data_IF_346764080179
#
_entry.id   IF_346764080179
#
_cell.length_a   1.000
_cell.length_b   1.000
_cell.length_c   1.000
_cell.angle_alpha   90.00
_cell.angle_beta   90.00
_cell.angle_gamma   90.00
#
_symmetry.space_group_name_H-M   'P 1'
#
loop_
_entity.id
_entity.type
_entity.pdbx_description
1 polymer ?
#
# COMPACT_ATOMS: atom_id res chain seq x y z
N UNK A 1 9.68 5.03 -9.81
CA UNK A 1 8.71 4.58 -10.28
C UNK A 1 7.58 4.96 -10.69
N UNK A 2 6.69 5.30 -9.54
CA UNK A 2 5.49 5.91 -10.13
C UNK A 2 5.42 6.78 -11.32
N UNK A 3 6.16 7.60 -11.36
CA UNK A 3 6.23 8.61 -12.65
C UNK A 3 6.48 7.80 -14.02
N UNK A 4 7.66 6.35 -13.94
CA UNK A 4 7.68 5.52 -15.08
C UNK A 4 6.66 5.28 -15.51
N UNK A 5 5.40 4.24 -14.33
CA UNK A 5 4.40 3.94 -14.93
C UNK A 5 3.38 4.73 -15.28
N UNK A 6 2.85 5.94 -14.66
CA UNK A 6 2.40 7.08 -15.52
C UNK A 6 2.51 7.17 -16.38
N UNK A 7 4.01 7.83 -16.78
CA UNK A 7 3.96 7.89 -18.12
C UNK A 7 4.19 6.35 -19.16
N UNK A 8 3.94 5.25 -18.91
CA UNK A 8 3.66 4.22 -19.15
C UNK A 8 1.81 3.82 -20.04
N UNK A 9 1.71 5.06 -18.99
CA UNK A 9 -0.11 3.96 -18.64
C UNK A 9 -0.52 5.69 -19.73
N UNK A 10 0.14 6.11 -20.57
CA UNK A 10 -0.21 7.05 -21.41
C UNK A 10 -0.05 6.94 -22.64
N UNK A 11 0.63 5.36 -23.21
CA UNK A 11 1.11 5.28 -24.37
C UNK A 11 0.18 3.77 -24.55
N UNK A 12 -0.27 4.29 -26.02
CA UNK A 12 -0.96 3.10 -26.54
C UNK A 12 -0.22 2.02 -26.74
N UNK A 13 0.63 1.80 -26.94
CA UNK A 13 1.88 0.14 -27.09
C UNK A 13 2.64 0.73 -25.56
N UNK A 14 2.93 -0.10 -25.00
CA UNK A 14 3.54 -0.28 -23.44
C UNK A 14 4.99 -0.83 -23.89
N UNK A 15 6.19 -0.52 -23.69
CA UNK A 15 7.09 -1.72 -23.92
C UNK A 15 7.73 -2.08 -22.59
N UNK A 16 8.16 -3.53 -22.58
CA UNK A 16 8.58 -3.97 -21.73
C UNK A 16 9.23 -3.53 -20.89
N UNK A 17 9.26 -3.38 -19.23
CA UNK A 17 9.92 -2.94 -18.42
C UNK A 17 11.15 -3.93 -17.28
N UNK A 18 12.22 -3.13 -17.47
CA UNK A 18 13.55 -3.67 -17.08
C UNK A 18 13.35 -2.85 -15.27
N UNK A 19 13.17 -3.50 -14.46
CA UNK A 19 13.09 -2.65 -12.93
C UNK A 19 14.74 -3.19 -12.15
N UNK A 20 15.51 -2.36 -11.89
CA UNK A 20 16.98 -2.15 -11.01
C UNK A 20 15.71 -1.81 -9.98
N UNK A 21 16.63 -2.21 -8.82
CA UNK A 21 15.83 -1.49 -7.06
C UNK A 21 16.94 -0.48 -6.59
N UNK A 22 16.37 0.23 -6.70
CA UNK A 22 18.15 1.31 -5.93
C UNK A 22 16.97 2.40 -5.16
N UNK A 23 15.55 1.95 -4.24
CA UNK A 23 15.32 2.55 -3.81
C UNK A 23 15.60 2.86 -2.29
N UNK A 24 15.22 2.99 -1.28
CA UNK A 24 15.10 3.02 0.25
C UNK A 24 14.70 1.98 1.05
N UNK A 25 13.22 1.47 0.53
CA UNK A 25 12.53 0.44 0.87
C UNK A 25 12.60 -1.00 0.02
N UNK A 26 12.38 -0.75 -1.26
CA UNK A 26 12.38 -1.49 -2.24
C UNK A 26 11.17 -2.38 -2.59
N UNK A 27 9.99 -2.06 -1.83
CA UNK A 27 9.10 -2.71 -1.47
C UNK A 27 8.24 -3.55 -2.25
N UNK A 28 8.28 -2.82 -3.63
CA UNK A 28 8.04 -3.55 -4.80
C UNK A 28 8.86 -4.49 -5.34
N UNK A 29 9.83 -4.51 -5.19
CA UNK A 29 11.34 -5.53 -5.63
C UNK A 29 10.80 -7.21 -4.83
N UNK A 30 10.76 -6.68 -3.45
CA UNK A 30 10.47 -7.43 -2.38
C UNK A 30 9.43 -8.36 -2.51
N UNK A 31 8.38 -7.71 -2.92
CA UNK A 31 7.05 -8.25 -3.51
C UNK A 31 6.86 -9.16 -5.03
N UNK A 32 7.93 -8.75 -5.11
CA UNK A 32 8.62 -9.64 -6.80
C UNK A 32 9.42 -10.61 -6.80
N UNK A 33 9.89 -10.49 -5.90
CA UNK A 33 11.31 -11.41 -5.42
C UNK A 33 12.55 -10.92 -6.07
N UNK A 34 12.87 -9.70 -6.78
CA UNK A 34 13.87 -9.16 -7.29
C UNK A 34 15.30 -8.81 -6.31
N UNK A 35 16.63 -9.29 -6.59
CA UNK A 35 17.22 -9.02 -6.34
C UNK A 35 17.48 -7.90 -6.14
N UNK A 36 18.11 -7.33 -4.60
CA UNK A 36 18.58 -6.02 -4.55
C UNK A 36 20.18 -5.73 -5.47
N UNK A 37 20.76 -6.74 -5.52
CA UNK A 37 22.33 -7.08 -5.98
C UNK A 37 21.94 -6.54 -8.00
N UNK A 38 23.03 -5.49 -7.96
CA UNK A 38 22.12 -4.50 -9.69
C UNK A 38 22.84 -5.22 -10.80
N UNK A 39 23.87 -6.63 -10.16
CA UNK A 39 24.21 -7.43 -11.05
C UNK A 39 23.07 -8.63 -11.36
N UNK A 40 22.70 -9.32 -10.63
CA UNK A 40 21.79 -9.98 -10.24
C UNK A 40 20.35 -9.74 -11.03
N UNK A 41 20.06 -7.94 -10.63
CA UNK A 41 18.97 -7.67 -11.33
C UNK A 41 18.39 -7.36 -12.91
N UNK A 42 19.73 -6.55 -13.26
CA UNK A 42 20.83 -6.80 -14.95
C UNK A 42 20.46 -7.91 -15.44
N UNK A 43 21.23 -9.36 -14.87
CA UNK A 43 20.88 -10.48 -15.51
C UNK A 43 19.40 -10.83 -15.90
N UNK A 44 19.09 -11.05 -14.61
CA UNK A 44 16.97 -10.94 -14.52
C UNK A 44 17.07 -10.37 -15.61
N UNK A 45 16.79 -9.03 -15.73
CA UNK A 45 16.26 -8.35 -16.79
C UNK A 45 16.63 -8.63 -18.58
N UNK A 46 18.13 -9.29 -19.18
CA UNK A 46 18.60 -9.65 -19.76
C UNK A 46 18.22 -11.02 -19.87
N UNK A 47 17.97 -12.20 -19.36
CA UNK A 47 17.58 -13.62 -19.29
C UNK A 47 15.99 -13.53 -19.46
N UNK A 48 15.37 -12.46 -18.70
CA UNK A 48 14.13 -12.82 -17.70
C UNK A 48 12.91 -12.91 -19.09
N UNK A 49 11.63 -13.66 -18.75
CA UNK A 49 10.44 -13.16 -19.55
C UNK A 49 9.49 -12.33 -19.18
N UNK A 50 8.70 -11.82 -20.00
CA UNK A 50 7.87 -11.08 -19.20
C UNK A 50 6.36 -11.69 -18.41
N UNK A 51 6.02 -10.76 -17.40
CA UNK A 51 5.39 -10.75 -16.46
C UNK A 51 4.38 -9.44 -16.23
N UNK A 52 3.07 -10.22 -16.49
CA UNK A 52 2.34 -9.08 -16.30
C UNK A 52 2.57 -8.72 -14.98
N UNK A 53 1.72 -7.19 -14.98
CA UNK A 53 1.77 -6.86 -13.11
C UNK A 53 0.25 -5.77 -13.61
N UNK A 54 -0.13 -5.79 -12.25
CA UNK A 54 -1.82 -4.98 -12.53
C UNK A 54 -1.56 -4.00 -11.69
N UNK A 55 -1.59 -2.73 -12.39
CA UNK A 55 -1.52 -1.20 -11.80
C UNK A 55 -2.64 -0.89 -11.46
N UNK A 56 -2.49 0.13 -10.41
CA UNK A 56 -3.79 0.68 -10.00
C UNK A 56 -4.44 2.11 -10.54
N UNK A 57 -5.34 2.53 -11.00
CA UNK A 57 -5.60 3.94 -10.81
C UNK A 57 -6.00 4.34 -9.92
N UNK A 58 -5.58 5.56 -9.12
CA UNK A 58 -6.49 6.53 -8.30
C UNK A 58 -7.05 7.56 -8.51
N UNK A 59 -8.39 7.77 -9.10
CA UNK A 59 -9.02 8.85 -9.78
C UNK A 59 -8.08 8.75 -11.59
N UNK A 60 -7.56 10.22 -11.65
CA UNK A 60 -6.67 9.95 -12.63
C UNK A 60 -5.07 10.02 -12.66
N UNK A 61 -5.00 9.32 -11.83
CA UNK A 61 -3.38 8.91 -11.27
C UNK A 61 -2.85 7.45 -11.49
N UNK A 62 -2.02 7.40 -11.56
CA UNK A 62 -1.40 5.85 -11.26
C UNK A 62 -0.72 5.62 -10.23
N UNK A 63 -0.65 3.92 -9.65
CA UNK A 63 0.37 3.64 -8.61
C UNK A 63 0.98 2.29 -8.75
N UNK A 64 2.15 1.73 -8.88
CA UNK A 64 2.45 0.64 -8.77
C UNK A 64 2.33 -0.39 -8.33
N UNK A 65 2.32 -0.17 -6.66
CA UNK A 65 2.05 -1.29 -5.43
C UNK A 65 1.14 -0.49 -3.92
N UNK A 66 1.16 0.93 -3.91
CA UNK A 66 0.21 1.67 -2.82
C UNK A 66 -0.48 2.62 -2.92
N UNK A 67 -1.70 2.68 -2.79
CA UNK A 67 -2.42 4.03 -2.55
C UNK A 67 -2.80 4.00 -1.26
N UNK A 68 -2.72 5.00 -0.20
CA UNK A 68 -2.39 4.95 0.81
C UNK A 68 -3.22 6.12 1.95
N UNK A 69 -3.81 5.94 2.72
CA UNK A 69 -3.81 7.63 3.58
C UNK A 69 -4.07 7.02 4.95
N UNK A 70 -3.89 8.44 5.61
CA UNK A 70 -3.81 8.02 7.47
C UNK A 70 -2.78 7.97 8.06
N UNK A 71 -2.67 7.50 9.43
CA UNK A 71 -1.59 6.84 9.83
C UNK A 71 -0.34 6.57 8.77
N UNK A 72 0.99 6.52 8.46
CA UNK A 72 1.81 6.19 7.90
C UNK A 72 2.13 6.75 7.00
N UNK A 73 1.38 7.91 6.61
CA UNK A 73 1.66 8.49 5.51
C UNK A 73 2.99 9.93 5.71
N UNK A 74 3.46 9.87 4.89
CA UNK A 74 4.19 11.33 4.75
C UNK A 74 4.95 12.07 6.34
N UNK A 75 4.10 12.10 7.73
CA UNK A 75 4.37 12.79 8.45
C UNK A 75 5.34 11.99 9.36
N UNK A 76 5.19 10.48 9.02
CA UNK A 76 5.89 9.35 9.99
C UNK A 76 7.77 9.19 9.27
N UNK A 77 7.84 9.85 8.17
CA UNK A 77 8.88 9.96 7.77
C UNK A 77 10.15 10.69 8.04
N UNK A 78 9.67 11.82 8.84
CA UNK A 78 10.66 12.26 9.56
C UNK A 78 11.25 11.88 10.80
N UNK A 79 11.20 10.57 11.73
CA UNK A 79 11.68 9.91 12.62
C UNK A 79 12.72 8.88 12.36
N UNK A 80 14.00 9.39 12.78
CA UNK A 80 15.21 9.16 12.97
C UNK A 80 15.38 7.54 11.92
N UNK A 81 16.53 7.46 11.62
CA UNK A 81 17.14 6.76 11.00
C UNK A 81 17.34 4.89 12.45
N UNK A 82 16.97 5.35 13.18
CA UNK A 82 17.56 4.26 14.47
C UNK A 82 16.15 3.47 14.47
N UNK A 83 14.76 3.07 13.78
CA UNK A 83 14.13 2.34 13.93
C UNK A 83 14.16 1.52 12.65
N UNK A 84 15.09 1.02 12.22
CA UNK A 84 15.31 -0.02 10.56
C UNK A 84 15.41 -1.64 10.87
N UNK A 85 14.86 -1.64 12.49
CA UNK A 85 14.73 -3.52 12.50
C UNK A 85 13.73 -3.77 12.93
N UNK A 86 13.20 -4.24 11.37
CA UNK A 86 11.97 -4.97 11.06
C UNK A 86 10.43 -5.33 12.13
N UNK A 87 10.70 -5.66 12.85
CA UNK A 87 9.53 -6.19 13.88
C UNK A 87 8.96 -5.15 14.16
N UNK A 88 9.43 -4.43 14.72
CA UNK A 88 9.06 -3.45 15.36
C UNK A 88 8.72 -1.76 14.95
N UNK A 89 8.22 -1.48 13.36
CA UNK A 89 8.28 -0.39 12.95
C UNK A 89 6.75 -0.30 13.45
N UNK A 90 5.87 -0.74 12.78
CA UNK A 90 4.44 -0.28 13.19
C UNK A 90 4.21 -0.47 14.56
N UNK A 91 4.35 -1.57 15.88
CA UNK A 91 4.61 -1.12 16.62
C UNK A 91 5.01 0.12 17.33
N UNK A 92 6.28 0.13 17.08
CA UNK A 92 7.03 1.90 17.60
C UNK A 92 6.41 3.05 17.40
N UNK A 93 5.89 2.96 15.87
CA UNK A 93 5.21 4.08 15.51
C UNK A 93 3.47 4.23 15.78
N UNK A 94 2.98 3.16 16.34
CA UNK A 94 1.67 3.16 17.33
C UNK A 94 2.01 3.63 18.67
N UNK A 95 3.33 3.01 18.94
CA UNK A 95 3.22 3.27 20.34
C UNK A 95 4.63 4.44 20.61
N UNK A 96 4.67 5.14 19.94
CA UNK A 96 5.51 6.30 19.76
C UNK A 96 4.63 7.26 19.61
N UNK A 97 3.12 7.07 19.02
CA UNK A 97 2.25 8.16 18.96
C UNK A 97 1.92 7.88 20.63
N UNK A 98 2.40 7.31 21.27
CA UNK A 98 2.39 7.47 22.84
C UNK A 98 0.94 7.56 23.54
N UNK A 99 0.06 8.04 22.83
CA UNK A 99 -1.40 8.19 23.12
C UNK A 99 -2.54 8.44 21.98
N UNK A 100 -3.58 7.60 22.49
CA UNK A 100 -4.64 7.35 21.95
C UNK A 100 -5.03 8.99 20.99
N UNK A 101 -5.16 10.09 21.62
CA UNK A 101 -5.26 11.46 21.46
C UNK A 101 -4.49 11.74 20.49
N UNK A 102 -3.30 11.42 19.86
CA UNK A 102 -2.53 11.54 19.22
C UNK A 102 -2.90 10.46 17.58
N UNK A 103 -3.69 10.19 17.63
CA UNK A 103 -4.30 9.39 15.91
C UNK A 103 -5.31 10.25 15.86
N UNK A 104 -5.21 10.71 14.36
CA UNK A 104 -6.51 11.28 14.07
C UNK A 104 -7.25 10.07 13.09
N UNK A 105 -8.57 10.29 13.36
CA UNK A 105 -9.36 9.22 12.68
C UNK A 105 -9.69 9.90 11.45
N UNK A 106 -10.07 9.13 10.30
CA UNK A 106 -10.80 9.84 9.18
C UNK A 106 -12.04 9.17 9.18
N UNK A 107 -12.80 10.05 9.23
CA UNK A 107 -14.62 9.73 8.83
C UNK A 107 -14.82 9.74 7.10
N UNK A 108 -14.82 8.46 7.22
CA UNK A 108 -14.99 7.88 5.88
C UNK A 108 -16.37 6.49 5.61
N UNK A 109 -16.84 6.52 4.49
CA UNK A 109 -17.75 5.54 3.53
C UNK A 109 -16.74 5.01 2.03
N UNK A 110 -16.51 3.26 2.53
CA UNK A 110 -15.66 3.08 1.87
C UNK A 110 -16.57 1.73 1.26
N UNK A 111 -16.85 2.03 -0.50
CA UNK A 111 -17.58 0.69 -1.23
C UNK A 111 -16.56 -0.22 -1.89
N UNK A 112 -16.59 -1.43 -1.88
CA UNK A 112 -15.05 -2.70 -2.33
C UNK A 112 -16.10 -3.36 -2.95
N UNK A 113 -16.27 -3.54 -4.19
CA UNK A 113 -16.89 -4.84 -4.57
C UNK A 113 -18.26 -5.40 -4.20
N UNK A 114 -18.65 -3.96 -3.89
CA UNK A 114 -20.38 -4.56 -3.16
C UNK A 114 -20.66 -4.47 -1.90
N UNK A 115 -19.21 -4.74 -1.17
CA UNK A 115 -19.07 -4.41 0.44
C UNK A 115 -19.25 -3.08 0.57
N UNK A 116 -19.74 -2.21 1.93
CA UNK A 116 -19.72 -1.23 2.26
C UNK A 116 -19.11 -0.97 3.48
N UNK A 117 -17.72 -0.04 3.86
CA UNK A 117 -17.46 0.05 5.42
C UNK A 117 -17.59 1.51 5.46
N UNK A 118 -18.07 1.68 6.76
CA UNK A 118 -17.93 3.26 7.57
C UNK A 118 -18.02 3.42 8.23
N UNK A 119 -16.88 4.13 9.05
CA UNK A 119 -16.92 5.13 10.34
C UNK A 119 -15.58 5.65 10.67
N UNK A 120 -14.48 5.47 11.27
CA UNK A 120 -13.24 6.19 11.66
C UNK A 120 -12.43 5.22 11.33
N UNK A 121 -11.55 5.75 10.71
CA UNK A 121 -10.44 5.10 9.93
C UNK A 121 -9.04 5.49 10.59
N UNK A 122 -8.02 5.10 11.47
CA UNK A 122 -6.65 5.68 11.71
C UNK A 122 -6.08 5.20 10.25
N UNK A 123 -6.21 4.54 9.23
CA UNK A 123 -5.29 3.85 7.86
C UNK A 123 -6.07 3.37 7.25
N UNK A 124 -6.05 3.72 5.52
CA UNK A 124 -6.32 2.91 4.59
C UNK A 124 -5.76 2.87 3.66
N UNK A 125 -4.83 1.57 3.00
CA UNK A 125 -4.38 0.87 1.78
C UNK A 125 -5.38 0.10 1.28
N UNK A 126 -5.23 0.76 -0.41
CA UNK A 126 -5.14 -0.64 -1.53
C UNK A 126 -4.01 -0.77 -1.91
N UNK A 127 -3.35 -2.10 -1.94
CA UNK A 127 -2.09 -2.47 -2.33
C UNK A 127 -1.85 -3.61 -3.15
N UNK A 128 -0.94 -3.63 -4.13
CA UNK A 128 -0.37 -4.79 -4.70
C UNK A 128 1.23 -4.95 -4.41
N UNK A 129 0.97 -5.60 -2.95
CA UNK A 129 2.62 -5.68 -2.63
C UNK A 129 2.58 -6.26 -1.62
N UNK A 130 3.30 -7.31 -0.77
CA UNK A 130 3.74 -7.30 0.26
C UNK A 130 3.88 -6.40 1.63
N UNK A 131 4.39 -5.59 1.18
CA UNK A 131 5.35 -4.65 1.85
C UNK A 131 4.40 -3.31 2.26
N UNK A 132 4.39 -2.24 2.61
CA UNK A 132 3.53 -1.12 2.47
C UNK A 132 5.01 -0.08 3.23
N UNK A 133 5.43 0.62 2.59
CA UNK A 133 6.67 1.65 2.72
C UNK A 133 7.52 0.61 3.82
N UNK A 134 7.59 -0.24 3.82
CA UNK A 134 8.96 -1.14 4.96
C UNK A 134 8.06 -1.40 6.00
N UNK A 135 7.01 -0.89 6.54
CA UNK A 135 6.52 -0.60 7.84
C UNK A 135 4.99 -1.86 7.93
N UNK A 136 4.17 -1.70 7.13
CA UNK A 136 3.33 -2.85 7.41
C UNK A 136 3.47 -3.86 5.91
N UNK A 137 3.86 -5.30 6.98
CA UNK A 137 3.70 -6.47 5.94
C UNK A 137 2.42 -7.15 5.72
N UNK A 138 1.99 -8.03 4.76
CA UNK A 138 0.74 -8.15 4.14
C UNK A 138 1.36 -10.21 4.24
N UNK A 139 0.48 -10.61 4.44
CA UNK A 139 0.78 -12.56 3.96
C UNK A 139 1.31 -12.75 2.80
N UNK A 140 2.73 -12.85 2.55
CA UNK A 140 2.48 -13.31 1.15
C UNK A 140 1.83 -14.23 0.48
N UNK A 141 1.42 -15.34 0.88
CA UNK A 141 0.50 -16.23 0.73
C UNK A 141 -0.81 -15.68 0.15
N UNK A 142 -1.19 -14.36 0.55
CA UNK A 142 -2.19 -13.67 0.04
C UNK A 142 -2.32 -12.57 -0.68
N UNK A 143 -0.93 -12.37 -1.26
CA UNK A 143 -0.99 -11.34 -2.05
C UNK A 143 -0.55 -11.73 -3.67
N UNK A 144 -1.08 -11.30 -4.51
CA UNK A 144 -0.57 -11.39 -6.08
C UNK A 144 -0.68 -10.29 -6.75
N UNK A 145 0.59 -10.08 -7.31
CA UNK A 145 0.55 -8.88 -8.07
C UNK A 145 0.27 -8.80 -9.54
N UNK A 146 -0.40 -9.85 -9.92
CA UNK A 146 -0.98 -10.20 -11.25
C UNK A 146 -2.31 -11.20 -11.86
N UNK A 147 -3.20 -11.02 -10.56
CA UNK A 147 -4.14 -11.65 -10.18
C UNK A 147 -5.70 -10.77 -10.59
N UNK A 148 -5.28 -9.31 -11.11
CA UNK A 148 -6.62 -8.48 -11.40
C UNK A 148 -7.68 -8.17 -9.77
N UNK A 149 -6.64 -8.27 -8.69
CA UNK A 149 -7.42 -8.15 -7.57
C UNK A 149 -6.00 -7.04 -6.62
N UNK A 150 -6.89 -6.18 -5.66
CA UNK A 150 -5.75 -5.61 -4.82
C UNK A 150 -5.97 -5.88 -3.37
N UNK A 151 -5.31 -5.76 -2.53
CA UNK A 151 -5.52 -6.00 -1.03
C UNK A 151 -6.07 -4.83 -0.13
N UNK A 152 -6.84 -5.01 -0.51
CA UNK A 152 -8.05 -3.37 0.74
C UNK A 152 -7.58 -4.00 2.29
N UNK A 153 -6.72 -2.61 2.83
CA UNK A 153 -6.60 -2.77 4.44
C UNK A 153 -6.98 -1.49 4.89
N UNK A 154 -8.07 -1.77 5.64
CA UNK A 154 -8.27 -0.73 6.70
C UNK A 154 -8.32 -0.78 8.52
N UNK A 155 -7.74 0.03 8.80
CA UNK A 155 -8.01 -0.33 10.46
C UNK A 155 -8.62 1.04 10.98
N UNK A 156 -9.54 0.32 11.39
CA UNK A 156 -10.63 1.21 12.42
C UNK A 156 -9.50 1.96 13.45
N UNK A 157 -10.42 2.78 13.72
CA UNK A 157 -10.09 3.79 15.24
C UNK A 157 -10.06 2.92 16.33
N UNK A 158 -9.24 3.31 17.19
CA UNK A 158 -9.02 2.08 18.37
C UNK A 158 -9.73 3.04 19.22
N UNK A 159 -11.13 2.24 20.14
CA UNK A 159 -11.74 2.99 21.36
C UNK A 159 -10.68 3.19 22.62
N UNK A 160 -9.55 2.54 22.94
CA UNK A 160 -8.88 1.96 23.94
C UNK A 160 -7.72 1.90 23.76
N UNK A 161 -6.34 2.25 24.90
CA UNK A 161 -5.53 1.85 24.82
C UNK A 161 -5.33 0.34 24.87
N UNK A 162 -6.36 -0.74 25.36
CA UNK A 162 -6.07 -2.20 24.88
C UNK A 162 -6.47 -2.29 23.23
N UNK A 163 -7.65 -1.54 22.83
CA UNK A 163 -7.62 -1.83 21.30
C UNK A 163 -6.97 -1.80 20.32
N UNK A 164 -6.14 -0.28 20.97
CA UNK A 164 -4.85 -0.24 19.81
C UNK A 164 -4.00 -1.14 19.80
N UNK A 165 -3.76 -1.79 21.15
CA UNK A 165 -2.51 -2.64 21.24
C UNK A 165 -2.84 -3.82 21.26
N UNK A 166 -3.77 -4.40 20.76
CA UNK A 166 -4.60 -5.77 20.43
C UNK A 166 -4.62 -5.61 18.84
N UNK A 167 -5.14 -4.38 18.14
CA UNK A 167 -4.79 -3.96 16.90
C UNK A 167 -3.11 -3.51 16.51
N UNK A 168 -2.41 -3.44 17.15
CA UNK A 168 -1.01 -4.10 16.91
C UNK A 168 -0.03 -5.10 16.63
N UNK A 169 -1.09 -5.79 17.66
CA UNK A 169 -0.88 -7.36 17.67
C UNK A 169 -1.35 -8.07 16.47
N UNK A 170 -2.08 -7.67 16.38
CA UNK A 170 -3.22 -8.42 15.05
C UNK A 170 -2.46 -8.38 13.83
N UNK A 171 -1.92 -6.93 13.16
CA UNK A 171 -1.51 -6.60 12.24
C UNK A 171 -0.03 -7.49 12.08
N UNK A 172 0.79 -7.24 13.62
CA UNK A 172 2.00 -7.59 13.93
C UNK A 172 2.13 -9.68 13.14
N UNK A 173 0.90 -9.99 13.33
CA UNK A 173 0.63 -11.68 13.43
C UNK A 173 0.39 -11.91 12.22
N UNK A 174 -0.03 -10.41 11.45
CA UNK A 174 -0.84 -10.79 10.07
C UNK A 174 -2.50 -11.90 10.36
N UNK A 175 -3.00 -11.25 11.80
CA UNK A 175 -4.28 -11.84 12.02
C UNK A 175 -5.54 -10.84 11.71
N UNK A 176 -5.92 -11.09 10.45
CA UNK A 176 -6.72 -10.23 9.47
C UNK A 176 -8.49 -10.02 10.18
N UNK A 177 -8.62 -11.59 10.64
CA UNK A 177 -9.91 -11.50 11.75
C UNK A 177 -10.40 -10.83 12.98
N UNK A 178 -9.25 -10.27 13.16
CA UNK A 178 -9.30 -8.91 14.63
C UNK A 178 -10.53 -7.79 14.06
N UNK A 179 -11.66 -7.07 15.01
CA UNK A 179 -12.61 -6.28 14.24
C UNK A 179 -12.48 -4.97 14.04
N UNK A 180 -10.88 -4.89 14.42
CA UNK A 180 -10.28 -3.53 14.09
C UNK A 180 -9.71 -3.41 12.75
N UNK A 181 -9.61 -4.42 11.98
CA UNK A 181 -8.93 -4.87 11.05
C UNK A 181 -10.11 -5.71 9.97
N UNK A 182 -9.94 -4.71 8.43
CA UNK A 182 -10.72 -5.02 7.21
C UNK A 182 -9.63 -5.11 6.40
N UNK A 183 -9.81 -6.40 5.68
CA UNK A 183 -8.90 -7.11 5.00
C UNK A 183 -9.66 -7.63 4.29
N UNK A 184 -9.63 -7.56 2.91
CA UNK A 184 -10.28 -7.98 1.42
C UNK A 184 -9.38 -7.65 0.08
N UNK A 185 -9.82 -8.73 -0.70
CA UNK A 185 -9.32 -8.58 -2.04
C UNK A 185 -10.63 -7.94 -2.71
N UNK A 186 -9.92 -6.50 -3.56
CA UNK A 186 -11.07 -6.19 -4.72
C UNK A 186 -10.32 -5.70 -5.89
N UNK A 187 -11.38 -5.50 -7.11
CA UNK A 187 -10.97 -4.81 -8.03
C UNK A 187 -11.26 -3.39 -7.82
N UNK A 188 -12.26 -2.97 -7.38
CA UNK A 188 -12.83 -1.33 -7.34
C UNK A 188 -13.07 -0.88 -5.91
N UNK A 189 -12.34 0.16 -5.56
CA UNK A 189 -12.86 0.90 -4.50
C UNK A 189 -13.25 1.90 -4.32
N UNK A 190 -14.72 2.76 -3.91
CA UNK A 190 -14.90 3.87 -4.06
C UNK A 190 -14.62 4.35 -2.26
N UNK A 191 -13.79 5.46 -2.19
CA UNK A 191 -14.37 6.33 -0.69
C UNK A 191 -14.43 7.87 -0.89
N UNK A 192 -15.56 7.75 0.00
CA UNK A 192 -16.69 9.05 -0.16
C UNK A 192 -16.45 9.66 1.48
N UNK A 193 -15.66 11.35 1.32
CA UNK A 193 -15.34 11.59 2.70
C UNK A 193 -16.04 13.17 2.59
N UNK A 194 -16.13 13.61 4.06
CA UNK A 194 -16.19 15.65 3.85
C UNK A 194 -14.73 16.03 4.70
N UNK A 195 -14.02 14.53 5.30
CA UNK A 195 -12.33 15.20 5.89
C UNK A 195 -11.42 15.68 4.79
N UNK A 196 -10.76 16.18 5.05
CA UNK A 196 -9.40 16.27 4.65
C UNK A 196 -8.56 15.11 4.34
N UNK A 197 -8.77 14.83 3.77
CA UNK A 197 -7.66 13.61 3.68
C UNK A 197 -6.41 12.94 2.71
N UNK A 198 -5.28 13.38 3.07
CA UNK A 198 -4.34 13.37 2.12
C UNK A 198 -3.81 11.85 1.69
N UNK A 199 -3.43 11.62 0.27
CA UNK A 199 -3.08 10.17 -0.14
C UNK A 199 -1.72 10.61 -0.14
N UNK A 200 -1.08 8.69 -0.25
CA UNK A 200 0.43 8.74 -0.54
C UNK A 200 0.06 7.50 -1.83
N UNK A 201 0.74 8.10 -3.00
CA UNK A 201 0.54 6.96 -4.17
C UNK A 201 2.18 6.55 -4.33
N UNK A 202 2.44 5.54 -4.06
CA UNK A 202 3.73 4.81 -3.67
C UNK A 202 5.13 5.48 -3.38
N UNK A 203 4.42 6.42 -2.00
CA UNK A 203 5.42 6.81 -1.81
C UNK A 203 5.13 8.45 -1.76
N UNK A 204 4.43 8.91 -3.14
CA UNK A 204 4.01 10.28 -3.67
C UNK A 204 3.22 10.92 -2.79
N UNK A 205 2.62 12.52 -2.91
CA UNK A 205 1.80 12.79 -2.46
C UNK A 205 0.83 12.85 -3.29
N UNK A 206 -0.64 12.83 -2.76
CA UNK A 206 -1.85 13.18 -3.34
C UNK A 206 -2.60 13.91 -2.52
N UNK A 207 -3.52 14.95 -3.23
CA UNK A 207 -4.00 16.33 -2.75
C UNK A 207 -5.32 14.88 -2.40
N UNK A 208 -5.87 15.46 -1.33
CA UNK A 208 -7.42 14.98 -0.71
C UNK A 208 -8.51 15.50 -1.64
N UNK A 209 -9.23 14.78 -2.20
CA UNK A 209 -10.47 14.67 -2.62
C UNK A 209 -11.70 14.07 -1.74
N UNK A 210 -13.08 14.76 -2.12
CA UNK A 210 -14.33 14.25 -1.08
C UNK A 210 -14.55 12.96 -2.04
N UNK A 211 -14.14 12.30 -3.15
CA UNK A 211 -14.20 11.20 -3.49
C UNK A 211 -13.17 10.44 -4.08
N UNK A 212 -12.59 9.25 -4.04
CA UNK A 212 -11.27 9.07 -4.45
C UNK A 212 -12.13 7.27 -5.16
N UNK A 213 -12.08 7.26 -6.61
CA UNK A 213 -12.29 5.69 -6.97
C UNK A 213 -11.06 5.07 -7.17
N UNK A 214 -10.66 3.62 -7.42
CA UNK A 214 -9.66 3.45 -7.50
C UNK A 214 -9.58 1.90 -8.26
N UNK A 215 -9.52 1.48 -9.32
CA UNK A 215 -9.38 0.72 -10.12
C UNK A 215 -8.06 -0.20 -10.22
N UNK A 216 -8.28 -1.74 -10.49
CA UNK A 216 -7.24 -2.62 -10.61
C UNK A 216 -7.36 -2.64 -12.24
N UNK A 217 -6.06 -2.16 -12.93
CA UNK A 217 -6.32 -2.42 -14.55
C UNK A 217 -5.30 -3.53 -14.79
N UNK A 218 -5.96 -4.67 -15.24
CA UNK A 218 -5.07 -5.92 -14.34
C UNK A 218 -4.14 -6.03 -15.85
N UNK A 219 -3.12 -6.92 -15.77
CA UNK A 219 -1.94 -7.04 -16.86
C UNK A 219 -1.52 -5.95 -17.65
N UNK A 220 -1.41 -4.60 -17.05
CA UNK A 220 -1.53 -3.40 -17.40
C UNK A 220 -0.05 -3.23 -17.82
N UNK A 221 0.90 -3.74 -17.42
CA UNK A 221 2.16 -3.79 -17.72
C UNK A 221 3.05 -4.68 -17.47
N UNK A 222 4.31 -5.16 -18.16
CA UNK A 222 4.89 -6.37 -18.44
C UNK A 222 6.25 -5.98 -18.10
N UNK A 223 6.88 -6.52 -16.85
CA UNK A 223 8.00 -7.06 -16.32
C UNK A 223 8.90 -7.95 -16.65
N UNK A 224 9.95 -7.70 -17.07
CA UNK A 224 11.29 -9.07 -17.18
C UNK A 224 11.89 -9.20 -16.00
N UNK A 225 11.24 -10.62 -15.10
CA UNK A 225 12.18 -10.90 -14.40
C UNK A 225 12.17 -12.93 -14.59
#
# INVERSE_FOLDING_TARGET
LNETISGLMELERRPLLGYLPNGSTNDFAASLHLSSDPRHAAQAIASGQPHALDIGRHNDRYFAYVASFGAFTRSSYSASQAAKNALGHFAYILEGLGDLDSLRPYNCRIEADGETFEGDFIFGAVCNSTSLGGLVKLDPSRVKMDDGLFELLLLRMPKTALDLQNLITAMTRMQYEYPGVIFRHVQHVTLTTQAHIPWSLDGEFAPSVERVDIDNLSGAVELLR
#
